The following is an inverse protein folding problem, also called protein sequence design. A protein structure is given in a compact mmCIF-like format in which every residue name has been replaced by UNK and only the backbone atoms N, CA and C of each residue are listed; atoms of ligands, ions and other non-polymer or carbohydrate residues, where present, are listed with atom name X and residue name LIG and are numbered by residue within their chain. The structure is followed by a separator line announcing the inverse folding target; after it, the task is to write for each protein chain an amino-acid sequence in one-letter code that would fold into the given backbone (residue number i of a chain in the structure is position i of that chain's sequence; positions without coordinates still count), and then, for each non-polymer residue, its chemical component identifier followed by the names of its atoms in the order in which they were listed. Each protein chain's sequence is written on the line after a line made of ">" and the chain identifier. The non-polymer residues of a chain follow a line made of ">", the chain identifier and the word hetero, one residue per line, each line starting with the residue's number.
data_IF_185014543762
#
_entry.id   IF_185014543762
#
_cell.length_a   1.000
_cell.length_b   1.000
_cell.length_c   1.000
_cell.angle_alpha   90.00
_cell.angle_beta   90.00
_cell.angle_gamma   90.00
#
_symmetry.space_group_name_H-M   'P 1'
#
loop_
_entity.id
_entity.type
_entity.pdbx_description
1 polymer ?
#
# COMPACT_ATOMS: atom_id res chain seq x y z
N UNK A 1 14.10 -5.36 -22.12
CA UNK A 1 12.51 -4.82 -21.14
C UNK A 1 12.85 -4.85 -19.91
N UNK A 2 12.85 -3.22 -19.29
CA UNK A 2 13.26 -3.23 -17.53
C UNK A 2 11.96 -2.85 -17.15
N UNK A 3 10.96 -3.66 -16.36
CA UNK A 3 10.00 -3.17 -15.81
C UNK A 3 10.12 -2.50 -14.27
N UNK A 4 10.80 -1.62 -14.16
CA UNK A 4 11.52 -0.96 -12.39
C UNK A 4 10.66 0.44 -12.47
N UNK A 5 10.36 0.57 -11.15
CA UNK A 5 9.79 1.60 -10.89
C UNK A 5 10.23 2.01 -9.54
N UNK A 6 10.42 3.39 -9.57
CA UNK A 6 11.04 4.12 -8.69
C UNK A 6 10.38 4.38 -7.22
N UNK A 7 10.71 3.88 -5.99
CA UNK A 7 9.73 4.13 -4.76
C UNK A 7 8.65 5.45 -5.05
N UNK A 8 9.50 6.26 -5.34
CA UNK A 8 8.91 7.86 -5.40
C UNK A 8 7.67 8.06 -6.47
N UNK A 9 7.82 6.81 -7.03
CA UNK A 9 6.56 6.97 -8.08
C UNK A 9 5.83 5.89 -7.82
N UNK A 10 5.89 4.94 -6.76
CA UNK A 10 4.43 4.17 -6.39
C UNK A 10 4.11 5.08 -5.34
N UNK A 11 5.31 5.78 -4.56
CA UNK A 11 4.62 6.80 -2.98
C UNK A 11 3.31 7.77 -3.76
N UNK A 12 3.36 8.42 -5.02
CA UNK A 12 2.41 9.12 -5.18
C UNK A 12 1.05 8.30 -5.61
N UNK A 13 0.95 7.05 -5.65
CA UNK A 13 0.02 6.63 -6.09
C UNK A 13 -1.29 6.02 -4.87
N UNK A 14 -2.04 6.47 -5.38
CA UNK A 14 -3.38 6.21 -4.19
C UNK A 14 -3.56 4.58 -4.08
N UNK A 15 -4.33 4.34 -2.92
CA UNK A 15 -4.29 3.04 -2.81
C UNK A 15 -5.77 2.64 -2.90
N UNK A 16 -6.66 1.86 -3.45
CA UNK A 16 -7.97 1.16 -3.89
C UNK A 16 -7.82 -0.34 -3.47
N UNK A 17 -8.92 -0.34 -2.51
CA UNK A 17 -9.40 -1.71 -2.09
C UNK A 17 -10.25 -2.20 -2.64
N UNK A 18 -10.35 -3.27 -3.54
CA UNK A 18 -11.25 -3.66 -4.77
C UNK A 18 -12.30 -4.16 -3.44
N UNK A 19 -11.88 -4.97 -2.23
CA UNK A 19 -12.98 -5.86 -1.82
C UNK A 19 -13.72 -4.92 -1.23
N UNK A 20 -13.59 -3.70 -0.85
CA UNK A 20 -14.80 -2.65 -0.50
C UNK A 20 -14.86 -1.62 -1.36
N UNK A 21 -13.77 -1.28 -2.02
CA UNK A 21 -14.12 0.19 -2.94
C UNK A 21 -13.56 1.30 -1.81
N UNK A 22 -13.07 0.87 -1.20
CA UNK A 22 -12.40 2.01 -0.03
C UNK A 22 -11.05 2.80 -0.39
N UNK A 23 -10.92 3.80 -0.75
CA UNK A 23 -9.56 4.68 -0.93
C UNK A 23 -9.00 4.87 0.23
N UNK A 24 -7.99 4.19 0.13
CA UNK A 24 -7.11 4.14 1.34
C UNK A 24 -5.73 5.11 1.36
N UNK A 25 -6.13 6.01 0.28
CA UNK A 25 -4.71 6.84 0.58
C UNK A 25 -3.58 6.64 -0.15
N UNK A 26 -2.32 7.31 0.03
CA UNK A 26 -1.20 6.90 -0.16
C UNK A 26 -0.52 5.94 0.30
N UNK A 27 0.56 5.36 -0.17
CA UNK A 27 0.80 4.12 0.83
C UNK A 27 2.28 5.45 1.88
N UNK A 28 2.32 4.78 2.67
CA UNK A 28 3.38 5.11 3.44
C UNK A 28 4.69 4.83 3.63
N UNK A 29 4.80 2.93 3.52
CA UNK A 29 6.02 2.54 3.44
C UNK A 29 5.88 1.30 2.68
N UNK A 30 7.24 0.73 2.95
CA UNK A 30 7.34 -0.35 2.15
C UNK A 30 8.07 -1.43 3.12
N UNK A 31 7.16 -2.68 3.23
CA UNK A 31 8.05 -3.65 3.95
C UNK A 31 8.54 -4.52 3.28
N UNK A 32 10.49 -4.81 3.45
CA UNK A 32 10.43 -5.85 2.73
C UNK A 32 12.13 -6.33 3.35
N UNK A 33 12.63 -7.85 2.80
CA UNK A 33 13.25 -8.82 3.53
C UNK A 33 14.67 -8.29 2.86
N UNK A 34 15.16 -7.70 3.89
CA UNK A 34 16.57 -7.42 3.91
C UNK A 34 17.63 -8.96 3.08
N UNK A 35 17.20 -9.85 3.34
CA UNK A 35 18.10 -10.59 2.79
C UNK A 35 18.31 -10.67 1.43
N UNK A 36 17.24 -10.63 0.73
CA UNK A 36 16.85 -11.13 -0.18
C UNK A 36 16.07 -9.91 -1.32
N UNK A 37 16.02 -8.90 -0.61
CA UNK A 37 15.61 -7.90 -1.23
C UNK A 37 14.17 -7.49 -1.74
N UNK A 38 13.32 -8.54 -1.30
CA UNK A 38 12.39 -8.72 -1.83
C UNK A 38 11.08 -8.18 -1.13
N UNK A 39 10.19 -7.20 -1.97
CA UNK A 39 9.08 -6.25 -0.83
C UNK A 39 8.19 -7.16 -0.65
N UNK A 40 7.54 -7.41 0.24
CA UNK A 40 6.53 -7.99 1.08
C UNK A 40 5.80 -7.82 1.43
N UNK A 41 5.22 -6.25 1.88
CA UNK A 41 3.87 -5.65 2.02
C UNK A 41 3.90 -4.17 1.55
N UNK A 42 2.76 -3.34 1.49
CA UNK A 42 2.26 -2.26 1.68
C UNK A 42 1.99 -1.29 2.86
N UNK A 43 2.38 -0.52 3.40
CA UNK A 43 1.99 0.10 4.62
C UNK A 43 0.99 1.35 4.03
N UNK A 44 -0.24 0.98 4.57
CA UNK A 44 -0.71 2.62 4.51
C UNK A 44 -1.25 2.89 5.78
N UNK A 45 -1.15 4.30 6.18
CA UNK A 45 -2.33 4.90 7.13
C UNK A 45 -3.39 4.56 7.39
N UNK A 46 -3.66 4.55 8.61
CA UNK A 46 -5.27 4.10 9.00
C UNK A 46 -6.14 5.27 8.77
N UNK A 47 -7.12 5.54 8.01
CA UNK A 47 -8.09 6.58 7.92
C UNK A 47 -8.65 6.83 9.15
N UNK A 48 -8.80 7.05 10.34
CA UNK A 48 -9.16 7.27 11.05
C UNK A 48 -9.94 9.10 11.35
N UNK A 49 -9.40 9.46 10.38
CA UNK A 49 -10.25 10.87 10.78
C UNK A 49 -9.40 11.93 11.41
N UNK A 50 -10.58 11.97 12.51
CA UNK A 50 -9.32 13.14 13.92
C UNK A 50 -8.81 12.38 14.69
N UNK A 51 -8.63 11.09 14.98
CA UNK A 51 -7.61 10.63 15.91
C UNK A 51 -6.37 10.41 14.80
N UNK A 52 -6.67 10.73 13.95
CA UNK A 52 -5.36 10.00 12.85
C UNK A 52 -3.90 10.83 13.60
N UNK A 53 -3.81 11.35 14.03
CA UNK A 53 -2.93 12.15 14.61
C UNK A 53 -1.50 11.47 15.85
N UNK A 54 -3.14 10.47 16.08
CA UNK A 54 -1.85 9.40 17.12
C UNK A 54 -2.28 8.24 16.67
N UNK A 55 -2.89 7.96 15.62
CA UNK A 55 -3.10 6.40 15.66
C UNK A 55 -1.74 5.75 14.83
N UNK A 56 -1.41 4.86 15.46
CA UNK A 56 -0.63 3.47 15.11
C UNK A 56 -1.19 2.65 14.32
N UNK A 57 -2.10 2.64 14.11
CA UNK A 57 -2.99 1.45 13.26
C UNK A 57 -2.56 1.77 11.82
N UNK A 58 -1.65 1.44 11.71
CA UNK A 58 -0.93 1.45 10.12
C UNK A 58 -1.65 0.29 9.48
N UNK A 59 -2.19 0.47 8.26
CA UNK A 59 -2.47 -0.90 7.58
C UNK A 59 -1.52 -1.64 6.80
N UNK A 60 -1.41 -3.24 7.00
CA UNK A 60 -0.24 -3.46 6.48
C UNK A 60 -0.72 -4.63 5.45
N UNK A 61 -0.61 -4.14 4.36
CA UNK A 61 -1.08 -5.16 2.92
C UNK A 61 0.03 -5.79 2.71
N UNK A 62 -0.06 -7.57 2.35
CA UNK A 62 1.04 -8.13 1.69
C UNK A 62 1.13 -7.51 0.36
N UNK A 63 1.75 -7.94 0.10
CA UNK A 63 2.26 -7.68 -1.53
C UNK A 63 1.72 -8.84 -1.85
N UNK A 64 1.18 -10.25 -2.08
CA UNK A 64 0.24 -10.67 -2.89
C UNK A 64 -1.01 -10.56 -2.83
N UNK A 65 -1.14 -9.55 -2.15
CA UNK A 65 -2.57 -8.98 -2.32
C UNK A 65 -2.81 -7.66 -3.09
N UNK A 66 -1.78 -7.05 -4.15
CA UNK A 66 -1.54 -6.14 -4.87
C UNK A 66 -1.71 -6.80 -6.17
N UNK A 67 -3.42 -6.37 -7.02
CA UNK A 67 -3.81 -6.76 -7.81
C UNK A 67 -3.02 -6.16 -9.57
N UNK A 68 -2.90 -5.02 -9.56
CA UNK A 68 -2.53 -3.97 -9.79
C UNK A 68 -1.25 -2.61 -9.46
N UNK A 69 -0.67 -2.16 -10.38
CA UNK A 69 0.29 -1.37 -9.99
C UNK A 69 -0.12 -0.39 -11.17
N UNK A 70 -0.72 0.42 -11.50
CA UNK A 70 -1.27 1.16 -12.26
C UNK A 70 -0.63 2.47 -12.15
N UNK A 71 -1.12 3.63 -13.10
CA UNK A 71 -0.42 4.79 -13.30
C UNK A 71 -0.90 5.81 -11.92
N UNK A 72 -1.95 5.80 -11.76
CA UNK A 72 -2.13 6.66 -11.03
C UNK A 72 -2.74 6.09 -9.56
N UNK A 73 -3.23 4.41 -9.60
CA UNK A 73 -3.47 4.15 -8.24
C UNK A 73 -2.93 2.62 -7.93
N UNK A 74 -3.14 2.45 -6.69
CA UNK A 74 -2.93 0.74 -6.82
C UNK A 74 -3.82 0.15 -6.02
N UNK A 75 -4.20 -1.08 -7.56
CA UNK A 75 -5.65 -1.65 -6.90
C UNK A 75 -5.15 -3.11 -6.03
N UNK A 76 -5.80 -3.07 -4.85
CA UNK A 76 -5.26 -4.51 -3.97
C UNK A 76 -6.21 -5.07 -3.61
N UNK A 77 -6.52 -6.16 -2.95
CA UNK A 77 -7.63 -6.76 -2.53
C UNK A 77 -7.19 -7.36 -1.03
N UNK A 78 -7.58 -6.77 -0.23
CA UNK A 78 -7.34 -6.67 1.37
C UNK A 78 -8.42 -6.76 1.86
N UNK A 79 -8.45 -7.97 2.59
CA UNK A 79 -9.80 -8.20 3.61
C UNK A 79 -9.09 -8.20 5.36
N UNK A 80 -9.90 -7.09 6.21
CA UNK A 80 -8.94 -7.28 7.36
C UNK A 80 -10.08 -8.05 8.35
N UNK A 81 -9.23 -8.48 9.12
CA UNK A 81 -10.19 -9.22 9.98
C UNK A 81 -10.56 -8.93 11.05
#
# INVERSE_FOLDING_TARGET
>A
MQNTMRFSELHCREVINLCDGARMGEESDLLFDPVCGQITALVVPAQSGIVGLFSKNDCVIPWGCIETLGEDYILVRYREK
#
